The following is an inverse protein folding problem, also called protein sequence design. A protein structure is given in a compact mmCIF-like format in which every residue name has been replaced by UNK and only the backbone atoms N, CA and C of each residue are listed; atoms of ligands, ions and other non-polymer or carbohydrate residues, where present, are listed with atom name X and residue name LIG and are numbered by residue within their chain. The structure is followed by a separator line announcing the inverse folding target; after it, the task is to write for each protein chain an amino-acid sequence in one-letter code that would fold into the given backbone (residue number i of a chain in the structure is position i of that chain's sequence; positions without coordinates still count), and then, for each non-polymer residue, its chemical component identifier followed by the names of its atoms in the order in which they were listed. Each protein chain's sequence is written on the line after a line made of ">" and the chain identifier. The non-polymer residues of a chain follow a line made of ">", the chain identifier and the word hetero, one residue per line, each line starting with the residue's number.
data_IF_546851926699
#
_entry.id   IF_546851926699
#
_cell.length_a   1.000
_cell.length_b   1.000
_cell.length_c   1.000
_cell.angle_alpha   90.00
_cell.angle_beta   90.00
_cell.angle_gamma   90.00
#
_symmetry.space_group_name_H-M   'P 1'
#
loop_
_entity.id
_entity.type
_entity.pdbx_description
1 polymer ?
#
# COMPACT_ATOMS: atom_id res chain seq x y z
N UNK A 1 -14.86 22.81 6.61
CA UNK A 1 -14.83 21.66 5.53
C UNK A 1 -13.25 21.63 5.38
N UNK A 2 -12.48 20.38 5.60
CA UNK A 2 -10.83 20.59 4.92
C UNK A 2 -10.73 20.44 3.22
N UNK A 3 -10.39 21.06 2.98
CA UNK A 3 -10.47 20.46 1.61
C UNK A 3 -8.95 19.30 1.36
N UNK A 4 -9.77 18.56 0.42
CA UNK A 4 -9.49 17.50 -0.07
C UNK A 4 -7.94 17.56 -0.21
N UNK A 5 -7.00 15.94 0.43
CA UNK A 5 -5.99 16.66 0.40
C UNK A 5 -5.45 16.41 -0.98
N UNK A 6 -4.35 17.24 -1.63
CA UNK A 6 -4.06 17.31 -3.36
C UNK A 6 -3.55 16.32 -3.62
N UNK A 7 -3.81 15.70 -4.68
CA UNK A 7 -2.89 14.41 -5.36
C UNK A 7 -1.73 14.91 -5.52
N UNK A 8 -0.34 14.65 -5.43
CA UNK A 8 0.69 14.77 -5.11
C UNK A 8 1.14 13.84 -6.37
N UNK A 9 1.79 14.04 -7.50
CA UNK A 9 2.18 13.08 -8.72
C UNK A 9 3.78 13.35 -9.35
N UNK A 10 4.74 13.53 -9.12
CA UNK A 10 5.59 14.24 -9.95
C UNK A 10 5.49 14.23 -11.73
N UNK A 11 4.80 13.20 -12.44
CA UNK A 11 4.08 13.09 -13.49
C UNK A 11 2.97 14.37 -13.94
N UNK A 12 2.05 14.27 -12.68
CA UNK A 12 1.16 15.86 -12.62
C UNK A 12 2.17 17.39 -12.57
N UNK A 13 2.86 17.34 -11.70
CA UNK A 13 3.85 18.12 -11.32
C UNK A 13 4.65 18.93 -12.71
N UNK A 14 5.30 17.93 -13.28
CA UNK A 14 6.20 18.29 -14.15
C UNK A 14 5.55 17.68 -15.40
N UNK A 15 4.33 18.32 -16.34
CA UNK A 15 4.09 18.07 -17.47
C UNK A 15 4.62 17.85 -18.81
N UNK A 16 5.64 18.47 -18.41
CA UNK A 16 6.50 18.67 -20.08
C UNK A 16 7.83 17.44 -19.82
N UNK A 17 7.78 16.63 -18.83
CA UNK A 17 8.61 16.14 -19.27
C UNK A 17 8.53 15.23 -20.69
N UNK A 18 9.67 14.77 -21.83
CA UNK A 18 9.66 14.42 -22.72
C UNK A 18 9.47 13.27 -22.63
N UNK A 19 8.36 12.74 -23.52
CA UNK A 19 8.43 11.14 -23.44
C UNK A 19 9.57 10.13 -24.53
N UNK A 20 10.08 8.89 -23.31
CA UNK A 20 10.99 8.38 -23.74
C UNK A 20 10.80 7.79 -25.84
N UNK A 21 11.79 7.86 -26.62
CA UNK A 21 11.51 7.35 -28.10
C UNK A 21 11.08 5.96 -28.05
N UNK A 22 9.50 5.32 -28.09
CA UNK A 22 8.84 4.13 -28.07
C UNK A 22 9.84 3.22 -28.82
N UNK A 23 10.62 3.53 -29.64
CA UNK A 23 11.69 2.38 -30.26
C UNK A 23 12.76 1.78 -29.22
N UNK A 24 12.63 2.45 -28.34
CA UNK A 24 13.37 1.99 -27.35
C UNK A 24 12.90 0.65 -26.51
N UNK A 25 11.73 0.16 -27.07
CA UNK A 25 10.90 -0.77 -26.54
C UNK A 25 11.35 -2.08 -27.08
N UNK A 26 11.82 -2.14 -28.39
CA UNK A 26 11.76 -3.16 -29.24
C UNK A 26 12.50 -4.16 -28.87
N UNK A 27 13.46 -4.13 -28.02
CA UNK A 27 14.51 -5.07 -27.74
C UNK A 27 13.27 -5.87 -26.54
N UNK A 28 12.84 -5.11 -25.33
CA UNK A 28 12.14 -5.73 -24.86
C UNK A 28 11.00 -6.62 -25.06
N UNK A 29 10.08 -5.56 -26.68
CA UNK A 29 9.07 -6.50 -26.90
C UNK A 29 9.10 -7.66 -27.70
N UNK A 30 10.80 -7.63 -28.12
CA UNK A 30 11.00 -9.13 -29.08
C UNK A 30 11.49 -10.02 -28.02
N UNK A 31 11.85 -9.75 -26.71
CA UNK A 31 12.46 -10.27 -25.47
C UNK A 31 11.42 -11.34 -24.92
N UNK A 32 10.01 -10.80 -24.88
CA UNK A 32 8.50 -10.96 -24.25
C UNK A 32 7.88 -11.57 -24.99
N UNK A 33 8.38 -11.88 -26.53
CA UNK A 33 8.04 -13.02 -27.12
C UNK A 33 8.65 -14.77 -27.36
N UNK A 34 9.46 -14.20 -27.00
CA UNK A 34 10.56 -15.61 -27.19
C UNK A 34 10.06 -16.24 -25.75
N UNK A 35 9.96 -17.63 -26.19
CA UNK A 35 10.22 -18.70 -25.57
C UNK A 35 11.10 -19.01 -24.20
N UNK A 36 12.01 -18.34 -24.64
CA UNK A 36 13.39 -18.64 -23.61
C UNK A 36 13.28 -18.27 -22.22
N UNK A 37 13.68 -19.05 -21.10
CA UNK A 37 13.35 -18.77 -19.94
C UNK A 37 13.99 -17.49 -19.35
N UNK A 38 13.65 -16.80 -18.00
CA UNK A 38 14.15 -15.87 -18.22
C UNK A 38 15.32 -16.33 -16.59
N UNK A 39 16.36 -16.52 -16.68
CA UNK A 39 17.32 -17.03 -15.99
C UNK A 39 17.80 -16.22 -14.90
N UNK A 40 18.14 -15.13 -15.56
CA UNK A 40 19.08 -13.52 -14.77
C UNK A 40 17.90 -12.28 -15.30
N UNK A 41 18.29 -11.28 -14.38
CA UNK A 41 17.26 -10.21 -14.37
C UNK A 41 18.15 -9.49 -16.14
N UNK A 42 16.85 -8.94 -16.82
CA UNK A 42 17.78 -8.58 -17.95
C UNK A 42 17.36 -7.10 -18.11
N UNK A 43 18.22 -6.04 -18.68
CA UNK A 43 17.97 -4.75 -18.50
C UNK A 43 18.06 -4.58 -20.13
N UNK A 44 17.03 -3.75 -20.55
CA UNK A 44 16.82 -3.10 -22.27
C UNK A 44 16.59 -1.72 -22.12
N UNK A 45 17.21 -0.96 -22.95
CA UNK A 45 16.82 0.57 -23.36
C UNK A 45 15.64 1.33 -22.70
N UNK A 46 14.48 0.50 -22.55
CA UNK A 46 13.76 0.63 -22.07
C UNK A 46 13.07 -0.26 -20.79
N UNK A 47 13.05 -0.29 -19.89
CA UNK A 47 12.87 -1.89 -18.80
C UNK A 47 13.64 -2.78 -18.35
N UNK A 48 13.12 -3.66 -17.24
CA UNK A 48 13.83 -4.27 -16.94
C UNK A 48 12.81 -5.82 -16.89
N UNK A 49 13.00 -6.69 -17.22
CA UNK A 49 12.51 -8.23 -17.28
C UNK A 49 13.25 -8.86 -16.19
N UNK A 50 12.36 -9.41 -15.45
CA UNK A 50 13.17 -10.20 -13.79
C UNK A 50 12.60 -11.26 -13.95
N UNK A 51 13.36 -12.20 -13.06
CA UNK A 51 13.33 -13.49 -13.01
C UNK A 51 11.73 -14.16 -12.49
N UNK A 52 11.39 -13.26 -11.71
CA UNK A 52 9.95 -13.31 -10.68
C UNK A 52 9.12 -13.13 -11.80
N UNK A 53 9.49 -12.45 -13.18
CA UNK A 53 8.15 -12.42 -14.30
C UNK A 53 8.07 -10.56 -14.10
N UNK A 54 8.99 -9.90 -13.27
CA UNK A 54 8.55 -8.71 -13.47
C UNK A 54 8.76 -7.84 -14.70
N UNK A 55 8.10 -7.17 -15.38
CA UNK A 55 8.35 -6.28 -16.35
C UNK A 55 8.37 -4.58 -15.40
N UNK A 56 9.19 -3.97 -15.41
CA UNK A 56 9.25 -2.96 -14.51
C UNK A 56 9.92 -1.63 -15.60
N UNK A 57 8.98 -1.00 -15.95
CA UNK A 57 9.37 0.42 -16.62
C UNK A 57 8.96 1.48 -15.91
N UNK A 58 9.32 1.47 -14.71
CA UNK A 58 8.62 2.48 -13.46
C UNK A 58 9.57 3.73 -14.27
N UNK A 59 9.30 5.07 -14.19
CA UNK A 59 10.09 5.99 -14.50
C UNK A 59 10.58 6.43 -15.76
N UNK A 60 9.85 5.27 -16.89
CA UNK A 60 11.00 5.26 -18.25
C UNK A 60 10.16 6.43 -19.21
N UNK A 61 8.85 7.13 -19.08
CA UNK A 61 8.15 8.02 -19.23
C UNK A 61 7.66 7.91 -20.94
N UNK A 62 7.05 6.64 -20.76
CA UNK A 62 6.44 5.29 -21.83
C UNK A 62 5.62 6.68 -22.38
N UNK A 63 4.88 7.71 -22.12
CA UNK A 63 3.45 7.86 -22.01
C UNK A 63 2.33 7.14 -23.07
N UNK A 64 1.43 7.30 -22.96
CA UNK A 64 0.05 6.39 -23.81
C UNK A 64 0.71 5.53 -24.73
N UNK A 65 1.16 6.39 -25.68
CA UNK A 65 1.61 5.44 -26.80
C UNK A 65 2.80 4.09 -26.53
N UNK A 66 3.21 4.31 -25.72
CA UNK A 66 4.36 3.15 -25.41
C UNK A 66 4.28 2.06 -24.36
N UNK A 67 2.68 2.76 -23.29
CA UNK A 67 1.63 2.12 -23.09
C UNK A 67 1.16 0.81 -23.66
N UNK A 68 0.57 1.55 -25.02
CA UNK A 68 -0.42 0.99 -25.91
C UNK A 68 1.01 0.06 -26.65
N UNK A 69 2.04 0.19 -27.10
CA UNK A 69 3.11 -0.98 -28.08
C UNK A 69 3.35 -2.33 -26.96
N UNK A 70 3.77 -1.20 -25.33
CA UNK A 70 4.16 -2.54 -24.67
C UNK A 70 2.62 -3.69 -24.32
N UNK A 71 1.78 -3.01 -23.85
CA UNK A 71 0.74 -4.15 -23.05
C UNK A 71 0.42 -5.47 -23.91
N UNK A 72 0.11 -5.32 -25.04
CA UNK A 72 0.17 -6.34 -25.95
C UNK A 72 1.21 -7.66 -25.79
N UNK A 73 2.46 -6.84 -25.68
CA UNK A 73 3.49 -7.90 -25.73
C UNK A 73 3.27 -8.90 -24.11
N UNK A 74 2.99 -7.43 -23.39
CA UNK A 74 3.34 -8.00 -21.82
C UNK A 74 2.02 -8.88 -21.49
N UNK A 75 1.13 -8.67 -22.31
CA UNK A 75 -0.06 -9.70 -21.58
C UNK A 75 0.09 -11.02 -22.24
N UNK A 76 0.64 -11.06 -23.40
CA UNK A 76 0.79 -12.26 -24.19
C UNK A 76 2.14 -13.20 -23.67
N UNK A 77 3.19 -12.58 -23.21
CA UNK A 77 3.94 -13.26 -22.76
C UNK A 77 4.06 -14.66 -21.55
N UNK A 78 5.12 -15.70 -21.82
CA UNK A 78 4.59 -16.64 -20.72
C UNK A 78 5.79 -16.23 -19.66
N UNK A 79 6.59 -15.03 -19.80
CA UNK A 79 6.92 -14.51 -18.18
C UNK A 79 6.53 -13.77 -17.61
N UNK A 80 5.76 -12.56 -17.92
CA UNK A 80 5.19 -11.62 -17.15
C UNK A 80 4.13 -12.08 -16.56
N UNK A 81 4.30 -12.16 -15.24
CA UNK A 81 2.99 -11.84 -14.29
C UNK A 81 2.92 -10.32 -13.74
N UNK A 82 3.87 -9.35 -13.21
CA UNK A 82 3.85 -8.28 -12.78
C UNK A 82 4.22 -7.24 -13.58
N UNK A 83 3.43 -6.18 -13.99
CA UNK A 83 3.37 -5.06 -14.85
C UNK A 83 3.91 -3.79 -14.14
N UNK A 84 4.86 -3.10 -13.79
CA UNK A 84 5.27 -2.22 -13.41
C UNK A 84 5.50 -0.81 -14.03
N UNK A 85 4.15 0.16 -14.34
CA UNK A 85 4.70 1.66 -15.19
C UNK A 85 4.44 2.50 -14.28
N UNK A 86 4.85 2.35 -13.29
CA UNK A 86 4.68 3.69 -12.39
C UNK A 86 5.68 5.27 -12.58
N UNK A 87 4.88 6.10 -12.85
CA UNK A 87 5.56 7.35 -12.92
C UNK A 87 6.23 7.31 -14.74
N UNK A 88 4.87 7.01 -15.35
CA UNK A 88 5.31 7.04 -16.64
C UNK A 88 4.31 8.00 -17.87
N UNK A 89 3.40 8.68 -16.86
CA UNK A 89 2.80 9.64 -17.49
C UNK A 89 1.36 8.80 -18.65
N UNK A 90 0.99 7.75 -18.51
CA UNK A 90 0.63 6.83 -19.04
C UNK A 90 -1.30 7.58 -19.33
N UNK A 91 -1.26 8.53 -18.66
CA UNK A 91 -2.98 9.25 -18.65
C UNK A 91 -4.12 8.41 -18.86
N UNK A 92 -5.19 8.36 -19.10
CA UNK A 92 -6.53 7.92 -18.87
C UNK A 92 -6.74 7.01 -20.89
N UNK A 93 -5.73 7.32 -21.21
CA UNK A 93 -5.46 6.66 -22.72
C UNK A 93 -4.98 5.38 -22.94
N UNK A 94 -3.29 5.52 -21.90
CA UNK A 94 -2.60 4.25 -21.38
C UNK A 94 -3.11 3.50 -20.68
N UNK A 95 -3.99 3.92 -20.01
CA UNK A 95 -4.79 3.28 -18.86
C UNK A 95 -6.13 2.14 -19.62
N UNK A 96 -6.54 2.95 -20.69
CA UNK A 96 -7.52 2.04 -21.85
C UNK A 96 -6.71 1.23 -22.92
N UNK A 97 -5.59 1.65 -22.49
CA UNK A 97 -4.87 0.52 -23.44
C UNK A 97 -3.69 -0.82 -22.37
N UNK A 98 -3.71 -0.47 -21.41
CA UNK A 98 -4.00 -1.35 -20.41
C UNK A 98 -4.72 -2.28 -20.15
N UNK A 99 -6.25 -1.65 -20.01
CA UNK A 99 -7.67 -2.63 -20.05
C UNK A 99 -7.89 -3.52 -21.20
N UNK A 100 -7.89 -2.90 -22.34
CA UNK A 100 -7.98 -3.16 -24.12
C UNK A 100 -6.87 -4.88 -23.49
N UNK A 101 -5.56 -4.65 -23.45
CA UNK A 101 -4.53 -5.94 -23.16
C UNK A 101 -4.87 -7.09 -22.62
N UNK A 102 -5.94 -6.83 -21.40
CA UNK A 102 -6.19 -7.88 -20.23
C UNK A 102 -7.83 -8.49 -21.01
N UNK A 103 -7.29 -9.27 -21.90
CA UNK A 103 -7.90 -10.47 -22.83
C UNK A 103 -8.02 -11.50 -22.16
N UNK A 104 -9.02 -12.30 -22.02
CA UNK A 104 -9.04 -13.96 -21.79
C UNK A 104 -7.92 -14.35 -21.81
N UNK A 105 -7.00 -15.05 -20.70
CA UNK A 105 -5.67 -15.96 -20.51
C UNK A 105 -4.53 -14.97 -20.50
N UNK A 106 -4.75 -14.29 -20.58
CA UNK A 106 -3.50 -13.22 -19.68
C UNK A 106 -2.58 -13.73 -18.31
N UNK A 107 -1.31 -13.52 -18.41
CA UNK A 107 -0.58 -13.88 -17.19
C UNK A 107 -0.59 -12.97 -15.85
N UNK A 108 -1.29 -11.90 -15.99
CA UNK A 108 -0.88 -10.93 -15.37
C UNK A 108 -1.75 -11.08 -13.79
N UNK A 109 -0.91 -10.99 -13.07
CA UNK A 109 -1.42 -10.90 -11.62
C UNK A 109 -1.51 -9.83 -10.57
N UNK A 110 -0.64 -8.34 -11.25
CA UNK A 110 -0.46 -7.52 -10.39
C UNK A 110 -0.30 -6.12 -11.44
N UNK A 111 -0.72 -5.05 -11.32
CA UNK A 111 -0.67 -4.06 -12.37
C UNK A 111 -0.84 -3.03 -11.22
N UNK A 112 0.58 -1.99 -11.30
CA UNK A 112 1.44 -1.37 -10.37
C UNK A 112 1.16 0.12 -11.49
N UNK A 113 0.12 0.98 -11.72
CA UNK A 113 -0.33 1.91 -12.10
C UNK A 113 0.11 3.01 -11.50
N UNK A 114 1.00 3.28 -10.35
CA UNK A 114 1.03 4.69 -9.59
C UNK A 114 1.36 5.80 -10.36
N UNK A 115 1.57 6.94 -9.76
CA UNK A 115 1.67 7.90 -10.54
C UNK A 115 1.66 8.19 -11.90
N UNK A 116 0.25 8.01 -12.71
CA UNK A 116 0.15 7.88 -14.25
C UNK A 116 -0.53 9.63 -14.91
N UNK A 117 -1.35 9.78 -13.82
CA UNK A 117 -2.68 11.21 -13.85
C UNK A 117 -3.81 10.18 -15.05
N UNK A 118 -3.95 9.17 -14.50
CA UNK A 118 -4.95 7.98 -14.36
C UNK A 118 -6.33 9.02 -13.50
N UNK A 119 -7.14 9.85 -14.56
CA UNK A 119 -7.90 9.78 -14.30
C UNK A 119 -9.39 8.98 -13.99
N UNK A 120 -10.60 9.61 -13.75
CA UNK A 120 -12.03 8.31 -13.76
C UNK A 120 -11.98 7.74 -15.10
N UNK A 121 -11.75 8.84 -16.00
CA UNK A 121 -12.22 7.35 -17.19
C UNK A 121 -11.31 6.29 -17.63
N UNK A 122 -10.14 6.84 -17.22
CA UNK A 122 -8.65 5.27 -17.65
C UNK A 122 -9.19 4.46 -16.17
N UNK A 123 -9.35 4.52 -15.30
CA UNK A 123 -9.95 3.85 -13.55
C UNK A 123 -11.09 3.44 -14.66
N UNK A 124 -12.41 3.97 -14.93
CA UNK A 124 -13.55 3.01 -15.46
C UNK A 124 -12.90 1.96 -16.33
N UNK A 125 -12.41 2.48 -17.89
CA UNK A 125 -11.93 1.43 -18.81
C UNK A 125 -10.84 0.19 -18.03
N UNK A 126 -10.31 0.74 -17.27
CA UNK A 126 -9.44 -0.50 -15.79
C UNK A 126 -10.36 -1.52 -15.20
N UNK A 127 -11.49 -0.65 -14.83
CA UNK A 127 -12.19 -1.65 -13.72
C UNK A 127 -13.42 -2.47 -14.99
N UNK A 128 -13.87 -1.81 -15.82
CA UNK A 128 -14.71 -2.50 -16.24
C UNK A 128 -14.47 -3.94 -17.19
N UNK A 129 -12.60 -3.96 -17.61
CA UNK A 129 -11.79 -5.18 -17.91
C UNK A 129 -11.27 -5.71 -16.96
N UNK A 130 -11.30 -5.46 -15.56
CA UNK A 130 -11.03 -6.12 -14.24
C UNK A 130 -12.89 -6.71 -13.64
N UNK A 131 -13.70 -6.02 -14.12
CA UNK A 131 -14.58 -6.80 -13.33
C UNK A 131 -15.13 -8.27 -13.71
N UNK A 132 -14.75 -8.66 -14.73
CA UNK A 132 -14.44 -10.04 -15.27
C UNK A 132 -13.43 -11.18 -14.97
N UNK A 133 -12.15 -10.61 -14.70
CA UNK A 133 -10.83 -10.72 -14.55
C UNK A 133 -10.63 -11.66 -13.61
N UNK A 134 -10.08 -13.15 -13.48
CA UNK A 134 -10.07 -13.74 -12.18
C UNK A 134 -8.47 -14.04 -12.29
N UNK A 135 -7.78 -13.21 -12.95
CA UNK A 135 -5.80 -13.52 -13.00
C UNK A 135 -5.39 -12.26 -12.22
N UNK A 136 -5.72 -11.14 -12.01
CA UNK A 136 -5.14 -9.89 -11.68
C UNK A 136 -5.50 -9.85 -9.82
N UNK A 137 -4.25 -10.00 -8.79
CA UNK A 137 -5.03 -10.13 -7.88
C UNK A 137 -4.21 -9.10 -7.03
N UNK A 138 -3.57 -8.03 -7.79
CA UNK A 138 -3.00 -6.62 -7.10
C UNK A 138 -3.13 -5.61 -8.06
N UNK A 139 -4.04 -4.43 -7.56
CA UNK A 139 -4.30 -3.10 -8.61
C UNK A 139 -3.63 -2.30 -7.71
N UNK A 140 -2.72 -1.06 -8.55
CA UNK A 140 -1.83 -0.07 -7.64
C UNK A 140 -2.11 1.15 -8.69
N UNK A 141 -2.92 2.32 -7.64
CA UNK A 141 -2.93 3.43 -8.18
C UNK A 141 -2.66 4.45 -7.49
N UNK A 142 -1.99 4.57 -6.77
CA UNK A 142 -1.52 5.70 -5.62
C UNK A 142 -1.06 6.65 -6.59
N UNK A 143 -1.37 7.64 -6.03
CA UNK A 143 -1.26 9.25 -6.85
C UNK A 143 -1.52 9.35 -8.04
N UNK A 144 -2.68 8.60 -8.11
CA UNK A 144 -3.43 9.25 -9.22
C UNK A 144 -4.36 9.99 -9.14
N UNK A 145 -5.04 10.86 -9.98
CA UNK A 145 -6.59 11.57 -9.66
C UNK A 145 -7.71 11.17 -10.07
N UNK A 146 -7.93 9.69 -8.95
CA UNK A 146 -9.00 9.06 -9.68
C UNK A 146 -10.47 9.47 -9.12
N UNK A 147 -10.35 10.05 -7.95
CA UNK A 147 -11.69 10.84 -7.34
C UNK A 147 -12.69 9.80 -6.91
N UNK A 148 -13.65 10.68 -6.26
CA UNK A 148 -14.91 9.97 -6.03
C UNK A 148 -15.74 8.96 -7.39
N UNK A 149 -15.38 9.68 -8.32
CA UNK A 149 -16.03 9.07 -9.43
C UNK A 149 -15.16 8.12 -9.86
N UNK A 150 -14.01 7.84 -9.78
CA UNK A 150 -13.25 6.41 -9.85
C UNK A 150 -13.01 5.86 -9.00
N UNK A 151 -13.49 6.19 -8.02
CA UNK A 151 -13.68 4.98 -6.62
C UNK A 151 -15.24 4.50 -6.29
N UNK A 152 -16.18 5.08 -7.52
CA UNK A 152 -17.16 4.67 -7.70
C UNK A 152 -17.50 3.52 -8.82
N UNK A 153 -16.67 3.45 -9.76
CA UNK A 153 -16.28 2.83 -10.70
C UNK A 153 -15.65 1.30 -10.02
N UNK A 154 -14.41 1.34 -9.27
CA UNK A 154 -13.86 0.54 -8.34
C UNK A 154 -14.66 0.22 -7.45
N UNK A 155 -15.51 0.62 -7.03
CA UNK A 155 -16.70 0.04 -6.13
C UNK A 155 -17.90 -0.90 -6.75
N UNK A 156 -17.92 -0.77 -8.39
CA UNK A 156 -19.06 -1.37 -9.07
C UNK A 156 -18.22 -2.31 -9.34
N UNK A 157 -17.14 -2.28 -9.98
CA UNK A 157 -16.09 -3.80 -10.15
C UNK A 157 -15.70 -5.11 -8.88
N UNK A 158 -15.83 -4.36 -7.84
CA UNK A 158 -15.43 -5.00 -6.55
C UNK A 158 -16.66 -5.58 -6.31
N UNK A 159 -17.94 -5.54 -6.88
CA UNK A 159 -18.93 -6.00 -6.89
C UNK A 159 -18.97 -7.55 -7.53
N UNK A 160 -18.48 -7.62 -8.69
CA UNK A 160 -18.01 -8.56 -9.37
C UNK A 160 -17.33 -9.47 -9.37
N UNK A 161 -15.99 -8.86 -9.66
CA UNK A 161 -14.48 -8.93 -9.65
C UNK A 161 -14.41 -10.08 -8.11
N UNK A 162 -14.11 -11.44 -8.04
CA UNK A 162 -13.83 -11.93 -6.97
C UNK A 162 -11.91 -12.51 -6.43
N UNK A 163 -11.49 -12.00 -7.32
CA UNK A 163 -10.06 -12.32 -7.69
C UNK A 163 -9.09 -11.45 -6.85
N UNK A 164 -9.21 -10.07 -6.89
CA UNK A 164 -8.59 -9.10 -6.15
C UNK A 164 -8.33 -9.44 -4.80
N UNK A 165 -6.93 -9.25 -4.45
CA UNK A 165 -6.62 -9.36 -3.02
C UNK A 165 -6.37 -8.14 -2.46
N UNK A 166 -5.97 -7.10 -3.44
CA UNK A 166 -4.95 -6.17 -3.07
C UNK A 166 -5.45 -4.84 -3.82
N UNK A 167 -5.47 -3.55 -2.90
CA UNK A 167 -5.87 -2.39 -3.98
C UNK A 167 -5.37 -1.07 -2.94
N UNK A 168 -4.75 -0.89 -4.02
CA UNK A 168 -4.30 0.31 -3.34
C UNK A 168 -4.82 2.01 -4.16
N UNK A 169 -5.40 2.72 -3.30
CA UNK A 169 -5.70 4.14 -3.49
C UNK A 169 -5.23 4.86 -2.59
N UNK A 170 -3.65 4.71 -2.21
CA UNK A 170 -3.05 6.13 -1.61
C UNK A 170 -3.21 7.30 -2.29
N UNK A 171 -3.44 8.54 -1.87
CA UNK A 171 -3.14 9.74 -2.28
C UNK A 171 -4.03 9.88 -3.65
N UNK A 172 -4.70 9.44 -3.57
CA UNK A 172 -6.16 9.46 -4.86
C UNK A 172 -7.58 10.21 -4.89
N UNK A 173 -7.56 10.88 -3.91
CA UNK A 173 -8.65 11.57 -3.59
C UNK A 173 -9.92 10.81 -3.08
N UNK A 174 -9.59 9.73 -2.18
CA UNK A 174 -10.82 9.27 -1.63
C UNK A 174 -11.33 10.14 -0.49
N UNK A 175 -12.73 10.50 -0.57
CA UNK A 175 -12.94 11.31 0.35
C UNK A 175 -14.33 10.19 1.78
N UNK A 176 -14.67 10.67 2.35
CA UNK A 176 -16.02 9.88 2.99
C UNK A 176 -16.73 9.18 2.66
N UNK A 177 -17.37 10.26 1.33
CA UNK A 177 -18.34 9.51 0.99
C UNK A 177 -17.91 8.37 0.04
N UNK A 178 -16.94 8.31 -1.03
CA UNK A 178 -16.57 7.18 -1.81
C UNK A 178 -15.85 5.76 -1.02
N UNK A 179 -15.55 6.35 -0.11
CA UNK A 179 -14.97 5.04 1.34
C UNK A 179 -16.40 4.62 1.59
N UNK A 180 -17.41 5.23 1.94
CA UNK A 180 -18.73 4.32 2.14
C UNK A 180 -18.94 3.52 0.81
N UNK A 181 -18.91 3.94 -0.03
CA UNK A 181 -19.32 3.17 -1.17
C UNK A 181 -18.85 1.90 -1.79
N UNK A 182 -16.96 2.02 -1.12
CA UNK A 182 -16.16 1.25 -1.18
C UNK A 182 -16.30 0.08 0.09
N UNK A 183 -16.90 0.43 1.24
CA UNK A 183 -16.87 -0.26 2.53
C UNK A 183 -18.33 -1.09 1.55
N UNK A 184 -19.24 -0.41 1.13
CA UNK A 184 -20.70 -1.27 0.71
C UNK A 184 -20.50 -2.42 -0.04
N UNK A 185 -19.62 -2.33 -1.27
CA UNK A 185 -19.17 -3.54 -1.91
C UNK A 185 -18.22 -4.40 -1.31
N UNK A 186 -17.13 -4.23 -0.90
CA UNK A 186 -16.06 -4.92 -0.14
C UNK A 186 -17.00 -5.96 0.94
N UNK A 187 -18.35 -5.25 1.72
CA UNK A 187 -19.02 -5.79 2.65
C UNK A 187 -19.31 -7.28 1.92
N UNK A 188 -20.00 -7.03 0.76
CA UNK A 188 -20.89 -8.06 0.37
C UNK A 188 -19.67 -8.79 -0.54
N UNK A 189 -18.85 -8.94 -0.27
CA UNK A 189 -17.66 -10.06 -1.00
C UNK A 189 -18.03 -11.12 -0.69
N UNK A 190 -17.76 -12.47 -1.12
CA UNK A 190 -17.75 -13.86 -1.14
C UNK A 190 -16.44 -13.84 -0.56
N UNK A 191 -15.25 -13.40 -0.80
CA UNK A 191 -13.52 -13.64 -0.87
C UNK A 191 -12.86 -11.43 -0.31
N UNK A 192 -12.79 -11.66 0.80
CA UNK A 192 -12.37 -10.05 0.86
C UNK A 192 -11.18 -9.77 0.47
N UNK A 193 -10.92 -8.77 -0.01
CA UNK A 193 -9.94 -7.96 -0.18
C UNK A 193 -9.23 -7.79 0.94
N UNK A 194 -8.12 -8.02 1.08
CA UNK A 194 -7.60 -8.62 2.14
C UNK A 194 -6.66 -7.31 2.72
N UNK A 195 -6.06 -6.75 1.53
CA UNK A 195 -4.85 -5.27 1.58
C UNK A 195 -5.42 -4.64 1.12
N UNK A 196 -5.70 -3.57 2.13
CA UNK A 196 -6.24 -2.10 1.64
C UNK A 196 -5.52 -0.84 1.77
N UNK A 197 -5.11 0.02 1.09
CA UNK A 197 -3.89 1.08 1.15
C UNK A 197 -4.90 2.66 0.56
N UNK A 198 -4.86 2.82 2.17
CA UNK A 198 -5.54 4.33 2.11
C UNK A 198 -5.09 5.86 2.59
N UNK A 199 -3.43 5.56 2.68
CA UNK A 199 -2.94 6.76 2.89
C UNK A 199 -2.93 8.32 2.52
N UNK A 200 -2.63 9.82 3.04
CA UNK A 200 -2.31 10.41 2.33
C UNK A 200 -3.97 11.49 1.30
N UNK A 201 -4.95 10.04 1.62
CA UNK A 201 -6.14 10.56 1.47
C UNK A 201 -7.02 11.79 2.66
N UNK A 202 -6.78 12.22 3.52
CA UNK A 202 -6.75 13.41 4.20
C UNK A 202 -8.02 13.18 5.04
N UNK A 203 -8.23 11.71 5.52
CA UNK A 203 -8.67 10.97 6.14
C UNK A 203 -8.66 11.53 7.81
N UNK A 204 -10.12 11.55 8.31
CA UNK A 204 -10.04 12.23 9.98
C UNK A 204 -10.87 11.46 10.83
N UNK A 205 -11.04 11.75 12.04
CA UNK A 205 -11.50 11.13 13.12
C UNK A 205 -12.72 10.50 12.93
N UNK A 206 -13.70 11.60 11.96
CA UNK A 206 -14.84 11.11 11.52
C UNK A 206 -14.83 9.99 10.58
N UNK A 207 -14.07 9.65 9.78
CA UNK A 207 -14.13 8.26 8.90
C UNK A 207 -13.65 7.06 9.82
N UNK A 208 -13.31 7.21 11.10
CA UNK A 208 -12.71 6.35 11.66
C UNK A 208 -13.45 4.90 12.00
N UNK A 209 -14.94 5.06 11.96
CA UNK A 209 -16.15 4.27 12.37
C UNK A 209 -16.13 3.18 10.65
N UNK A 210 -16.09 4.13 9.31
CA UNK A 210 -15.86 3.53 8.22
C UNK A 210 -15.26 2.00 7.68
N UNK A 211 -13.62 2.77 8.67
CA UNK A 211 -11.90 2.54 8.55
C UNK A 211 -12.59 1.25 9.34
N UNK A 212 -13.00 1.62 10.25
CA UNK A 212 -13.21 -0.18 11.45
C UNK A 212 -14.11 -1.40 10.46
N UNK A 213 -15.29 -0.60 9.99
CA UNK A 213 -15.80 -1.61 9.45
C UNK A 213 -15.27 -2.40 7.88
N UNK A 214 -14.22 -1.61 7.87
CA UNK A 214 -13.37 -2.25 6.58
C UNK A 214 -12.93 -3.47 7.01
N UNK A 215 -12.12 -3.59 8.07
CA UNK A 215 -12.13 -4.37 9.05
C UNK A 215 -12.66 -5.91 9.78
N UNK A 216 -13.72 -5.45 10.44
CA UNK A 216 -14.95 -5.87 10.89
C UNK A 216 -15.49 -6.28 10.56
N UNK A 217 -16.29 -6.10 8.99
CA UNK A 217 -17.20 -6.21 8.48
C UNK A 217 -17.19 -6.63 7.13
N UNK A 218 -15.93 -6.21 6.65
CA UNK A 218 -15.16 -6.65 5.10
C UNK A 218 -14.22 -7.28 5.33
N UNK A 219 -13.92 -7.87 6.21
CA UNK A 219 -12.51 -8.92 6.12
C UNK A 219 -11.27 -8.68 5.86
N UNK A 220 -10.91 -7.13 6.27
CA UNK A 220 -9.79 -6.60 5.32
C UNK A 220 -8.60 -7.00 6.67
N UNK A 221 -7.81 -7.24 6.29
CA UNK A 221 -6.72 -8.21 7.26
C UNK A 221 -5.45 -6.82 7.24
N UNK A 222 -4.61 -6.76 6.24
CA UNK A 222 -4.32 -5.54 6.54
C UNK A 222 -4.88 -3.66 6.03
N UNK A 223 -4.51 -3.35 6.79
CA UNK A 223 -5.01 -1.45 6.80
C UNK A 223 -3.82 -0.70 6.76
N UNK A 224 -3.27 0.05 5.41
CA UNK A 224 -2.40 1.04 5.66
C UNK A 224 -3.35 2.55 5.70
N UNK A 225 -3.17 3.60 6.20
CA UNK A 225 -3.45 4.84 6.62
C UNK A 225 -2.38 5.38 6.92
N UNK A 226 -1.30 5.69 6.53
CA UNK A 226 -0.06 6.13 6.47
C UNK A 226 -0.53 7.73 5.96
N UNK A 227 -0.48 8.86 6.97
CA UNK A 227 -0.47 10.23 6.23
C UNK A 227 -1.98 10.81 6.12
N UNK A 228 -2.58 10.29 7.38
CA UNK A 228 -4.21 11.12 7.62
C UNK A 228 -4.21 11.74 8.73
N UNK A 229 -5.33 12.45 9.24
CA UNK A 229 -6.13 13.17 10.37
C UNK A 229 -6.60 12.57 11.30
N UNK A 230 -6.02 11.19 11.66
CA UNK A 230 -7.13 10.06 12.48
C UNK A 230 -7.42 10.83 13.85
N UNK A 231 -5.95 10.97 14.59
CA UNK A 231 -5.64 11.73 15.86
C UNK A 231 -6.22 10.19 16.40
N UNK A 232 -5.95 10.40 18.34
CA UNK A 232 -6.34 9.67 19.11
C UNK A 232 -7.53 9.02 18.98
N UNK A 233 -8.63 9.50 18.78
CA UNK A 233 -10.29 9.26 18.66
C UNK A 233 -10.21 8.53 17.86
N UNK A 234 -9.77 8.47 15.96
CA UNK A 234 -9.60 7.44 15.49
C UNK A 234 -8.72 6.44 15.67
N UNK A 235 -7.67 6.63 16.49
CA UNK A 235 -6.57 5.29 16.61
C UNK A 235 -7.83 4.36 17.60
N UNK A 236 -8.38 4.83 18.63
CA UNK A 236 -9.27 4.20 19.67
C UNK A 236 -10.66 3.19 18.73
N UNK A 237 -11.12 3.76 18.03
CA UNK A 237 -11.79 3.48 16.95
C UNK A 237 -11.10 2.11 16.16
N UNK A 238 -10.33 2.25 15.65
CA UNK A 238 -9.48 1.16 14.59
C UNK A 238 -9.14 -0.07 15.80
N UNK A 239 -8.16 0.39 17.15
CA UNK A 239 -7.93 -0.61 18.46
C UNK A 239 -9.48 -1.41 18.54
N UNK A 240 -10.68 -0.68 18.40
CA UNK A 240 -11.61 -1.93 19.29
C UNK A 240 -12.05 -2.93 18.01
N UNK A 241 -11.75 -2.31 16.39
CA UNK A 241 -11.66 -3.55 15.68
C UNK A 241 -10.81 -4.35 15.20
N UNK A 242 -9.78 -4.06 16.26
CA UNK A 242 -8.70 -4.68 15.61
C UNK A 242 -8.46 -5.63 17.18
N UNK A 243 -9.16 -5.91 18.17
CA UNK A 243 -9.53 -6.33 19.42
C UNK A 243 -9.54 -8.11 19.05
N UNK A 244 -10.04 -8.29 17.92
CA UNK A 244 -10.52 -9.84 17.75
C UNK A 244 -9.06 -10.66 17.89
N UNK A 245 -8.56 -11.30 18.87
CA UNK A 245 -7.42 -12.05 18.53
C UNK A 245 -7.21 -13.47 17.86
N UNK A 246 -8.43 -13.75 17.20
CA UNK A 246 -8.57 -15.30 16.44
C UNK A 246 -8.06 -14.84 14.76
N UNK A 247 -8.46 -13.62 14.25
CA UNK A 247 -8.03 -12.87 13.09
C UNK A 247 -7.08 -11.72 12.75
N UNK A 248 -6.00 -12.04 13.56
CA UNK A 248 -4.86 -10.15 13.66
C UNK A 248 -4.46 -9.39 12.50
N UNK A 249 -4.60 -8.56 12.86
CA UNK A 249 -4.74 -7.34 11.59
C UNK A 249 -3.36 -6.81 11.50
N UNK A 250 -3.01 -6.18 10.48
CA UNK A 250 -1.50 -5.57 10.00
C UNK A 250 -2.54 -4.15 10.22
N UNK A 251 -1.69 -3.13 11.11
CA UNK A 251 -2.33 -1.83 11.01
C UNK A 251 -0.83 -0.54 10.62
N UNK A 252 -1.25 -0.15 9.46
CA UNK A 252 0.06 1.06 8.90
C UNK A 252 -0.79 2.32 9.28
N UNK A 253 -0.61 3.08 10.60
CA UNK A 253 -1.07 4.54 11.19
C UNK A 253 -0.21 5.38 11.47
N UNK A 254 1.18 5.47 10.50
CA UNK A 254 2.08 6.42 10.36
C UNK A 254 1.61 7.58 10.16
N UNK A 255 2.00 8.79 10.53
CA UNK A 255 1.80 10.58 10.64
C UNK A 255 -0.01 10.33 10.48
N UNK A 256 -0.66 10.13 11.64
CA UNK A 256 -1.70 10.61 11.34
C UNK A 256 -2.27 11.28 13.02
N UNK A 257 -1.48 11.80 13.56
CA UNK A 257 -1.40 13.06 14.76
C UNK A 257 -1.91 11.75 16.18
N UNK A 258 -1.49 10.62 16.10
CA UNK A 258 -1.98 9.75 16.86
C UNK A 258 -0.83 10.06 18.44
N UNK A 259 -1.36 10.78 19.59
CA UNK A 259 -0.82 10.80 20.93
C UNK A 259 -0.74 9.95 21.56
N UNK A 260 -0.19 9.94 22.63
CA UNK A 260 -0.15 8.60 24.01
C UNK A 260 -1.80 8.46 24.21
N UNK A 261 -2.90 8.66 24.00
CA UNK A 261 -4.13 8.59 24.43
C UNK A 261 -4.42 7.40 23.20
N UNK A 262 -4.40 7.67 21.73
CA UNK A 262 -4.63 7.06 20.80
C UNK A 262 -3.73 5.30 20.92
N UNK A 263 -2.35 5.95 21.46
CA UNK A 263 -1.29 5.05 21.37
C UNK A 263 -1.42 3.73 22.82
N UNK A 264 -1.54 4.29 23.69
CA UNK A 264 -2.78 3.31 24.54
C UNK A 264 -3.65 2.14 24.22
N UNK A 265 -5.10 2.83 23.35
CA UNK A 265 -6.03 2.37 23.06
C UNK A 265 -5.53 0.95 22.21
N UNK A 266 -4.69 1.73 21.51
CA UNK A 266 -3.99 0.22 20.36
C UNK A 266 -2.98 -0.63 20.95
N UNK A 267 -2.04 -0.27 22.55
CA UNK A 267 -1.69 -1.26 22.84
C UNK A 267 -2.95 -2.27 23.92
N UNK A 268 -3.84 -1.34 24.12
CA UNK A 268 -4.87 -2.45 25.11
C UNK A 268 -5.89 -3.43 24.17
N UNK A 269 -5.58 -3.35 22.46
CA UNK A 269 -6.21 -4.06 21.70
C UNK A 269 -5.34 -4.84 21.12
N UNK A 270 -3.65 -4.93 21.77
CA UNK A 270 -2.35 -5.40 20.76
C UNK A 270 -2.24 -6.69 21.00
N UNK A 271 -3.64 -7.68 21.61
CA UNK A 271 -3.74 -9.18 21.07
C UNK A 271 -4.75 -9.69 19.58
N UNK A 272 -4.87 -8.43 19.09
CA UNK A 272 -5.26 -8.87 17.84
C UNK A 272 -4.29 -8.22 17.06
N UNK A 273 -3.30 -7.71 17.14
CA UNK A 273 -2.66 -6.65 16.26
C UNK A 273 -1.16 -7.31 16.19
N UNK A 274 -0.91 -8.05 14.79
CA UNK A 274 0.34 -8.82 14.33
C UNK A 274 1.51 -7.46 13.80
N UNK A 275 0.81 -6.57 13.32
CA UNK A 275 1.62 -5.27 12.67
C UNK A 275 1.24 -4.12 13.27
N UNK A 276 1.98 -3.28 13.95
CA UNK A 276 1.89 -1.67 14.35
C UNK A 276 2.52 -0.92 14.00
N UNK A 277 2.24 -0.12 12.85
CA UNK A 277 3.58 1.22 12.44
C UNK A 277 2.58 2.47 12.61
N UNK A 278 3.60 3.08 13.84
CA UNK A 278 3.03 4.18 14.19
C UNK A 278 3.98 5.40 13.40
N UNK A 279 5.00 4.63 13.31
CA UNK A 279 6.27 5.58 12.93
C UNK A 279 5.87 7.30 11.50
N UNK A 280 7.38 7.89 11.51
CA UNK A 280 7.19 8.88 9.97
C UNK A 280 6.78 8.30 9.23
N UNK A 281 5.75 8.10 7.74
CA UNK A 281 5.84 8.20 6.27
C UNK A 281 6.49 9.11 5.87
N UNK A 282 7.36 8.99 4.54
CA UNK A 282 7.98 9.36 4.03
C UNK A 282 7.04 11.04 3.24
N UNK A 283 6.08 10.50 3.23
CA UNK A 283 4.60 11.56 2.55
C UNK A 283 4.33 12.86 3.43
N UNK A 284 4.67 12.33 4.82
CA UNK A 284 3.92 12.92 5.87
C UNK A 284 4.45 14.71 5.62
N UNK A 285 5.52 14.95 5.19
CA UNK A 285 5.63 16.70 4.89
C UNK A 285 5.05 17.06 3.52
N UNK A 286 4.98 15.57 2.30
CA UNK A 286 4.61 16.87 1.87
C UNK A 286 2.76 16.75 1.08
N UNK A 287 2.05 15.54 1.96
CA UNK A 287 1.05 15.90 2.17
C UNK A 287 0.42 16.90 3.30
N UNK A 288 1.29 17.50 4.17
CA UNK A 288 0.96 18.28 5.42
C UNK A 288 0.37 16.76 6.39
N UNK A 289 0.34 15.62 6.94
CA UNK A 289 -0.06 14.86 7.75
C UNK A 289 0.59 15.26 9.24
N UNK A 290 0.06 15.86 10.14
CA UNK A 290 0.19 15.68 11.24
C UNK A 290 1.08 14.31 11.87
N UNK A 291 2.44 14.63 12.44
CA UNK A 291 3.28 13.41 12.76
C UNK A 291 2.44 13.18 14.11
N UNK A 292 2.93 11.51 14.42
CA UNK A 292 2.46 10.73 15.85
C UNK A 292 3.61 11.92 16.58
N UNK A 293 3.04 10.98 17.98
CA UNK A 293 3.38 12.35 18.85
C UNK A 293 3.03 11.00 19.97
N UNK A 294 3.54 9.87 19.94
CA UNK A 294 3.29 8.71 21.40
C UNK A 294 3.71 9.10 22.61
N UNK A 295 5.16 9.81 22.01
CA UNK A 295 6.42 9.50 23.36
C UNK A 295 6.63 7.94 23.89
N UNK A 296 7.33 8.50 24.95
CA UNK A 296 7.49 7.43 26.24
C UNK A 296 6.36 6.84 26.62
N UNK A 297 5.07 7.92 26.97
CA UNK A 297 3.72 7.12 27.63
C UNK A 297 3.27 6.03 26.66
N UNK A 298 3.41 6.52 25.27
CA UNK A 298 2.77 5.51 23.91
C UNK A 298 3.39 4.10 24.10
N UNK A 299 4.51 4.17 24.38
CA UNK A 299 5.79 3.05 24.47
C UNK A 299 5.82 2.19 25.76
N UNK A 300 5.25 2.85 27.17
CA UNK A 300 5.21 2.60 28.15
C UNK A 300 4.18 1.50 28.09
N UNK A 301 2.51 2.16 27.55
CA UNK A 301 1.16 1.00 27.33
C UNK A 301 1.30 -0.06 26.09
N UNK A 302 2.66 0.58 25.33
CA UNK A 302 2.69 -1.12 24.21
C UNK A 302 3.72 -1.83 25.25
N UNK A 303 4.37 -1.31 26.08
CA UNK A 303 5.27 -2.52 26.55
C UNK A 303 4.18 -3.41 27.48
N UNK A 304 3.61 -2.77 28.38
CA UNK A 304 2.90 -3.15 29.35
C UNK A 304 1.91 -4.56 28.24
N UNK A 305 1.88 -3.94 27.28
CA UNK A 305 0.53 -5.60 26.63
C UNK A 305 1.55 -6.16 25.35
N UNK A 306 2.68 -5.97 25.24
CA UNK A 306 3.95 -6.76 24.89
C UNK A 306 3.74 -8.71 25.44
N UNK A 307 3.68 -9.28 26.48
CA UNK A 307 3.75 -10.13 27.14
C UNK A 307 2.41 -11.08 26.48
N UNK A 308 2.45 -11.69 25.61
CA UNK A 308 1.50 -12.39 24.94
C UNK A 308 0.51 -12.36 23.53
N UNK A 309 0.97 -11.19 23.32
CA UNK A 309 0.87 -10.63 21.77
C UNK A 309 1.18 -11.90 20.55
N UNK A 310 0.74 -11.00 19.76
CA UNK A 310 1.02 -12.01 17.93
C UNK A 310 1.77 -10.40 17.39
N UNK A 311 2.16 -9.59 18.27
CA UNK A 311 2.75 -8.85 17.06
C UNK A 311 4.33 -9.00 16.67
N UNK A 312 4.79 -8.72 15.66
CA UNK A 312 5.67 -9.25 14.97
C UNK A 312 6.16 -7.71 14.53
N UNK A 313 5.64 -6.77 14.27
CA UNK A 313 6.44 -5.95 13.79
C UNK A 313 5.99 -4.80 14.10
N UNK A 314 7.02 -3.86 15.19
CA UNK A 314 6.53 -2.21 15.66
C UNK A 314 7.31 -1.34 15.28
N UNK A 315 6.82 -0.17 14.39
CA UNK A 315 7.39 1.05 13.52
C UNK A 315 7.35 1.99 15.05
N UNK A 316 8.38 2.42 15.07
CA UNK A 316 7.88 3.70 16.18
C UNK A 316 8.74 4.83 16.09
N UNK A 317 9.62 4.72 15.01
CA UNK A 317 10.44 5.96 14.13
C UNK A 317 10.16 7.05 14.10
N UNK A 318 10.16 8.65 14.54
CA UNK A 318 9.95 9.38 14.82
C UNK A 318 8.76 9.77 15.97
N UNK A 319 8.25 8.78 16.75
CA UNK A 319 7.23 9.23 17.24
C UNK A 319 7.25 10.35 18.74
N UNK A 320 8.60 10.51 18.98
CA UNK A 320 8.99 11.05 20.66
C UNK A 320 9.16 10.22 21.18
N UNK A 321 9.39 9.28 20.92
CA UNK A 321 9.98 7.92 21.41
C UNK A 321 11.73 8.26 21.96
N UNK A 322 12.14 8.44 23.32
CA UNK A 322 13.50 8.68 23.86
C UNK A 322 13.91 7.40 24.65
N UNK A 323 15.06 7.73 24.93
CA UNK A 323 15.74 6.49 25.67
C UNK A 323 15.50 5.48 26.68
N UNK A 324 14.82 6.57 27.51
CA UNK A 324 14.07 5.90 28.54
C UNK A 324 12.81 4.88 28.18
N UNK A 325 11.65 5.18 27.33
CA UNK A 325 10.66 3.93 26.97
C UNK A 325 11.54 3.29 26.30
N UNK A 326 12.04 3.67 25.23
CA UNK A 326 12.89 2.43 24.60
C UNK A 326 13.59 1.53 25.24
N UNK A 327 14.31 1.77 26.17
CA UNK A 327 14.32 0.77 27.38
C UNK A 327 13.77 0.04 28.24
N UNK A 328 12.21 0.55 28.56
CA UNK A 328 11.40 0.18 29.27
C UNK A 328 10.74 -1.14 27.88
N UNK A 329 10.13 -0.81 26.74
CA UNK A 329 10.44 -1.28 25.71
C UNK A 329 11.03 -2.52 25.70
N UNK A 330 12.10 -2.22 25.76
CA UNK A 330 12.97 -3.25 25.57
C UNK A 330 12.60 -4.79 27.00
N UNK A 331 12.98 -4.02 27.56
CA UNK A 331 12.87 -4.77 29.16
C UNK A 331 11.37 -5.84 28.96
N UNK A 332 10.44 -5.25 28.37
CA UNK A 332 9.06 -6.33 28.67
C UNK A 332 8.97 -6.97 27.00
N UNK A 333 9.86 -7.37 26.09
CA UNK A 333 10.36 -7.91 25.13
C UNK A 333 10.38 -9.62 26.03
N UNK A 334 9.44 -10.60 25.54
CA UNK A 334 9.59 -11.74 26.36
C UNK A 334 10.69 -12.43 25.57
N UNK A 335 11.01 -13.56 26.13
CA UNK A 335 11.99 -14.48 25.47
C UNK A 335 11.77 -15.04 24.35
N UNK A 336 10.59 -15.34 24.11
CA UNK A 336 9.25 -16.51 23.35
C UNK A 336 8.80 -15.35 22.31
N UNK A 337 8.99 -14.22 22.36
CA UNK A 337 8.53 -13.28 21.70
C UNK A 337 8.80 -13.30 20.00
N UNK A 338 7.50 -13.04 19.49
CA UNK A 338 7.05 -13.18 18.10
C UNK A 338 7.70 -12.49 16.98
N UNK A 339 8.65 -11.33 17.81
CA UNK A 339 8.58 -9.66 17.19
C UNK A 339 9.87 -10.22 16.32
N UNK A 340 10.05 -9.45 15.14
CA UNK A 340 10.67 -9.33 14.05
C UNK A 340 11.46 -8.71 13.72
N UNK A 341 10.70 -7.42 14.14
CA UNK A 341 11.25 -5.89 13.59
C UNK A 341 10.58 -4.81 14.74
N UNK A 342 11.89 -3.77 15.45
CA UNK A 342 11.63 -2.98 15.97
C UNK A 342 12.03 -1.45 15.38
N UNK A 343 10.92 -0.72 15.10
CA UNK A 343 11.50 0.43 13.83
C UNK A 343 11.81 1.76 15.59
N UNK A 344 13.77 2.20 15.51
CA UNK A 344 13.78 2.91 16.57
C UNK A 344 14.64 3.98 15.82
N UNK A 345 13.38 5.56 15.56
CA UNK A 345 14.13 6.47 15.62
C UNK A 345 15.71 6.66 15.88
N UNK A 346 16.29 7.86 14.70
CA UNK A 346 18.05 7.71 14.62
C UNK A 346 18.96 8.67 15.84
N UNK A 347 17.77 8.88 16.76
CA UNK A 347 18.34 9.65 18.47
C UNK A 347 18.53 8.57 19.54
N UNK A 348 18.42 7.33 19.37
CA UNK A 348 18.03 6.51 19.93
C UNK A 348 19.50 5.47 20.11
N UNK A 349 20.41 5.32 20.95
CA UNK A 349 21.61 4.73 21.63
C UNK A 349 21.51 3.73 20.94
N UNK A 350 23.28 3.45 20.13
CA UNK A 350 23.25 2.68 19.18
C UNK A 350 23.08 1.15 19.98
N UNK A 351 23.64 1.37 21.40
CA UNK A 351 23.59 0.29 22.51
C UNK A 351 22.00 -0.89 22.23
N UNK A 352 20.89 0.16 22.82
CA UNK A 352 19.66 -0.13 22.91
C UNK A 352 19.03 -0.89 21.37
N UNK A 353 19.36 0.09 20.44
CA UNK A 353 19.22 -0.37 19.20
C UNK A 353 19.26 -1.91 18.52
N UNK A 354 21.12 -2.20 19.28
CA UNK A 354 21.70 -3.93 18.81
C UNK A 354 21.10 -4.60 20.13
N UNK A 355 20.53 -4.39 20.66
CA UNK A 355 20.11 -4.94 22.29
C UNK A 355 18.48 -5.40 21.59
N UNK A 356 17.93 -4.73 21.35
CA UNK A 356 16.84 -5.49 20.23
C UNK A 356 16.70 -6.23 19.62
N UNK A 357 17.72 -5.86 18.53
CA UNK A 357 18.15 -7.09 17.50
C UNK A 357 18.66 -8.55 17.87
N UNK A 358 19.29 -8.76 19.14
CA UNK A 358 19.10 -9.72 19.39
C UNK A 358 18.41 -10.30 20.24
N UNK A 359 17.14 -9.78 20.83
CA UNK A 359 16.24 -10.29 21.05
C UNK A 359 14.92 -10.89 19.90
N UNK A 360 15.44 -9.94 18.59
CA UNK A 360 14.39 -10.44 17.19
C UNK A 360 14.65 -11.48 16.46
N UNK A 361 13.32 -12.50 16.33
CA UNK A 361 13.49 -13.81 15.30
C UNK A 361 13.58 -13.16 13.62
N UNK A 362 13.86 -14.03 12.67
CA UNK A 362 14.21 -13.74 11.64
C UNK A 362 12.91 -12.85 11.16
N UNK A 363 12.77 -12.30 9.76
CA UNK A 363 12.20 -11.35 9.26
C UNK A 363 11.37 -12.49 8.57
N UNK A 364 10.20 -12.67 8.38
CA UNK A 364 9.35 -13.67 7.22
C UNK A 364 9.15 -12.50 6.26
N UNK A 365 9.38 -13.28 5.10
CA UNK A 365 9.13 -12.58 3.61
C UNK A 365 8.06 -11.93 3.94
N UNK A 366 7.87 -10.69 3.06
CA UNK A 366 6.31 -9.74 2.78
C UNK A 366 5.90 -11.07 1.90
N UNK A 367 4.22 -10.54 1.92
CA UNK A 367 3.28 -11.30 0.98
C UNK A 367 3.50 -10.90 -0.46
N UNK A 368 3.75 -11.88 -1.52
CA UNK A 368 3.93 -11.74 -3.09
C UNK A 368 3.44 -11.00 -3.52
N UNK A 369 2.46 -9.89 -3.36
CA UNK A 369 2.35 -8.50 -4.09
C UNK A 369 2.92 -7.86 -3.55
N UNK A 370 3.68 -7.32 -2.27
CA UNK A 370 4.50 -6.53 -1.67
C UNK A 370 5.80 -6.54 -2.20
N UNK A 371 6.22 -8.25 -2.52
CA UNK A 371 7.19 -8.16 -3.08
C UNK A 371 7.66 -7.65 -4.62
N UNK A 372 6.33 -7.72 -4.88
CA UNK A 372 6.24 -7.24 -6.51
C UNK A 372 6.34 -5.85 -6.74
N UNK A 373 5.86 -5.31 -5.94
CA UNK A 373 6.35 -3.79 -5.60
C UNK A 373 7.27 -2.95 -5.13
N UNK A 374 8.23 -4.22 -4.60
CA UNK A 374 9.12 -3.93 -3.34
C UNK A 374 10.36 -2.61 -4.19
N UNK A 375 10.43 -2.64 -5.16
CA UNK A 375 11.20 -1.18 -5.88
C UNK A 375 10.72 -0.14 -5.68
N UNK A 376 9.48 -0.04 -5.51
CA UNK A 376 8.52 1.19 -5.64
C UNK A 376 8.19 1.76 -4.63
N UNK A 377 8.38 0.93 -3.56
CA UNK A 377 7.30 1.12 -2.03
C UNK A 377 8.74 1.38 -0.89
N UNK A 378 9.50 1.88 -1.41
CA UNK A 378 11.28 1.96 -0.32
C UNK A 378 11.24 3.89 -0.02
#
# INVERSE_FOLDING_TARGET
>A
MTQPTPVRCPAIEHPDVPAADPEGLDPLLARLGSDQAVEDDETFPLGTLRTDGRVDLCKQGIGPAGAARLMPAVAGSPHARHVLLGTNAIGDEGASAVARALADGHGLRTLYLGCNRIGPDGVTALTDALSTDDTVRALWLKRNPVGDDGVTAVAAMLRRNTALRTLDLVNTGVTAASLRLLLDALTSRPHPVERLFLGGNGLTADTAGLLAALVRDAGVRELYLPANHLGDRGAAVLAAAAADSAHPVRLGLGGNGIGPAGARALADALGGIETLDLGRPMSERSLGAPANATGDDGAHALASALPGSPLRRLELRHTGLTGRGAKFLLAAVPDDSPLEYVGLGPGLPRKVKRSFTRRLRPMTAAHPDLRAIGSVYR
#
